data_IF_511121776446
#
_entry.id   IF_511121776446
#
_cell.length_a   1.000
_cell.length_b   1.000
_cell.length_c   1.000
_cell.angle_alpha   90.00
_cell.angle_beta   90.00
_cell.angle_gamma   90.00
#
_symmetry.space_group_name_H-M   'P 1'
#
loop_
_entity.id
_entity.type
_entity.pdbx_description
1 polymer ?
#
# COMPACT_ATOMS: atom_id res chain seq x y z
N UNK A 1 -23.86 -70.69 -24.77
CA UNK A 1 -24.00 -69.25 -23.89
C UNK A 1 -23.53 -68.55 -25.14
N UNK A 2 -24.38 -67.67 -25.68
CA UNK A 2 -23.07 -66.23 -25.82
C UNK A 2 -23.02 -65.10 -25.00
N UNK A 3 -21.10 -65.08 -24.59
CA UNK A 3 -21.21 -64.41 -23.48
C UNK A 3 -21.00 -62.92 -23.80
N UNK A 4 -21.45 -61.83 -22.91
CA UNK A 4 -22.07 -59.95 -23.09
C UNK A 4 -20.82 -59.90 -23.60
N UNK A 5 -20.87 -59.43 -24.62
CA UNK A 5 -19.71 -58.26 -25.52
C UNK A 5 -19.23 -57.39 -24.31
N UNK A 6 -18.27 -58.05 -24.25
CA UNK A 6 -17.21 -56.43 -23.03
C UNK A 6 -16.59 -55.73 -23.80
N UNK A 7 -16.71 -54.50 -23.48
CA UNK A 7 -16.60 -53.25 -24.63
C UNK A 7 -14.72 -53.27 -24.60
N UNK A 8 -14.64 -52.59 -26.18
CA UNK A 8 -13.34 -52.72 -26.36
C UNK A 8 -12.70 -54.32 -26.59
N UNK A 9 -13.17 -55.23 -25.85
CA UNK A 9 -12.05 -56.01 -25.96
C UNK A 9 -12.55 -57.35 -27.31
N UNK A 10 -11.71 -57.67 -27.82
CA UNK A 10 -11.65 -58.18 -29.07
C UNK A 10 -10.62 -60.14 -29.23
N UNK A 11 -11.17 -60.75 -29.49
CA UNK A 11 -10.47 -62.03 -29.69
C UNK A 11 -9.70 -62.65 -30.97
N UNK A 12 -8.68 -62.81 -31.55
CA UNK A 12 -8.08 -63.37 -33.27
C UNK A 12 -7.47 -64.16 -32.52
N UNK A 13 -7.67 -65.37 -33.27
CA UNK A 13 -6.71 -66.36 -33.16
C UNK A 13 -6.52 -66.92 -31.85
N UNK A 14 -7.10 -66.97 -30.69
CA UNK A 14 -7.48 -67.09 -29.41
C UNK A 14 -6.48 -66.50 -28.39
N UNK A 15 -6.27 -65.09 -28.94
CA UNK A 15 -5.81 -64.05 -28.21
C UNK A 15 -6.68 -62.63 -28.01
N UNK A 16 -6.63 -62.23 -26.73
CA UNK A 16 -7.37 -61.02 -26.69
C UNK A 16 -6.75 -59.90 -26.89
N UNK A 17 -7.56 -58.57 -27.02
CA UNK A 17 -7.19 -57.48 -27.64
C UNK A 17 -7.96 -56.15 -27.80
N UNK A 18 -7.40 -55.01 -26.73
CA UNK A 18 -8.16 -54.19 -26.45
C UNK A 18 -8.08 -52.90 -28.28
N UNK A 19 -9.21 -52.67 -28.71
CA UNK A 19 -9.35 -51.95 -29.69
C UNK A 19 -9.97 -50.65 -29.89
N UNK A 20 -10.02 -49.43 -29.92
CA UNK A 20 -10.78 -48.51 -29.46
C UNK A 20 -10.29 -47.82 -30.71
N UNK A 21 -11.32 -46.78 -30.96
CA UNK A 21 -11.37 -45.74 -32.46
C UNK A 21 -10.70 -44.53 -31.52
N UNK A 22 -10.32 -44.15 -32.87
CA UNK A 22 -9.09 -42.98 -32.94
C UNK A 22 -10.50 -41.80 -33.95
N UNK A 23 -10.50 -40.85 -32.87
CA UNK A 23 -11.70 -39.67 -33.12
C UNK A 23 -11.47 -38.96 -34.55
N UNK A 24 -12.36 -38.44 -35.24
CA UNK A 24 -11.76 -38.30 -36.63
C UNK A 24 -10.66 -36.59 -36.58
N UNK A 25 -10.50 -35.84 -35.59
CA UNK A 25 -9.79 -34.84 -35.22
C UNK A 25 -8.33 -35.49 -34.97
N UNK A 26 -8.26 -36.10 -34.62
CA UNK A 26 -7.10 -37.14 -34.63
C UNK A 26 -6.10 -37.60 -35.31
N UNK A 27 -6.77 -38.44 -36.10
CA UNK A 27 -6.64 -39.38 -37.28
C UNK A 27 -5.37 -38.65 -37.91
N UNK A 28 -4.59 -37.59 -38.38
CA UNK A 28 -4.00 -37.20 -38.89
C UNK A 28 -2.98 -37.45 -37.83
N UNK A 29 -2.38 -37.37 -36.30
CA UNK A 29 -1.71 -37.59 -35.51
C UNK A 29 -0.96 -38.88 -35.41
N UNK A 30 -1.93 -39.82 -35.99
CA UNK A 30 -1.69 -41.09 -35.89
C UNK A 30 -1.76 -41.88 -37.66
N UNK A 31 -1.11 -41.43 -38.29
CA UNK A 31 -1.35 -41.73 -39.74
C UNK A 31 -2.19 -42.30 -40.36
N UNK A 32 -3.42 -41.12 -39.94
CA UNK A 32 -4.88 -41.87 -40.94
C UNK A 32 -5.68 -43.10 -40.14
N UNK A 33 -4.87 -43.33 -39.20
CA UNK A 33 -5.25 -44.48 -38.50
C UNK A 33 -7.09 -44.58 -37.93
N UNK A 34 -7.89 -44.96 -38.20
CA UNK A 34 -9.28 -45.44 -37.56
C UNK A 34 -9.00 -45.99 -36.19
N UNK A 35 -8.53 -46.72 -36.14
CA UNK A 35 -8.83 -47.75 -34.98
C UNK A 35 -7.10 -47.46 -34.13
N UNK A 36 -6.54 -48.24 -33.39
CA UNK A 36 -5.36 -48.49 -32.43
C UNK A 36 -6.53 -50.26 -31.83
N UNK A 37 -5.23 -50.76 -31.99
CA UNK A 37 -5.30 -52.24 -31.67
C UNK A 37 -4.22 -52.75 -30.69
N UNK A 38 -4.29 -52.91 -29.37
CA UNK A 38 -3.16 -53.65 -28.01
C UNK A 38 -3.79 -54.90 -27.80
N UNK A 39 -2.77 -55.71 -28.52
CA UNK A 39 -2.60 -57.35 -27.34
C UNK A 39 -2.63 -57.18 -26.01
N UNK A 40 -3.22 -57.87 -25.59
CA UNK A 40 -3.38 -58.28 -24.11
C UNK A 40 -2.56 -59.13 -23.60
N UNK A 41 -1.78 -59.97 -24.59
CA UNK A 41 -0.60 -61.11 -24.15
C UNK A 41 -1.39 -61.70 -23.21
N UNK A 42 -2.84 -62.56 -23.67
CA UNK A 42 -3.22 -63.79 -22.65
C UNK A 42 -4.36 -64.20 -23.95
N UNK A 43 -4.66 -65.45 -23.26
CA UNK A 43 -5.60 -66.50 -23.99
C UNK A 43 -6.62 -66.69 -22.94
N UNK A 44 -6.58 -66.65 -21.56
CA UNK A 44 -7.86 -66.60 -20.86
C UNK A 44 -8.79 -65.23 -20.40
N UNK A 45 -9.83 -65.81 -20.40
CA UNK A 45 -10.77 -64.79 -20.55
C UNK A 45 -10.81 -63.88 -19.30
N UNK A 46 -10.68 -64.40 -18.10
CA UNK A 46 -10.74 -63.73 -17.09
C UNK A 46 -9.38 -62.82 -16.77
N UNK A 47 -8.46 -63.64 -17.12
CA UNK A 47 -7.42 -62.50 -16.98
C UNK A 47 -7.44 -61.35 -18.21
N UNK A 48 -8.23 -61.66 -19.06
CA UNK A 48 -8.11 -60.71 -20.05
C UNK A 48 -9.00 -59.37 -20.04
N UNK A 49 -9.99 -60.06 -18.83
CA UNK A 49 -11.02 -58.70 -18.07
C UNK A 49 -10.00 -57.58 -17.00
N UNK A 50 -9.39 -59.01 -16.63
CA UNK A 50 -8.31 -58.20 -15.59
C UNK A 50 -7.57 -56.90 -16.12
N UNK A 51 -7.09 -57.61 -16.87
CA UNK A 51 -5.57 -56.08 -17.86
C UNK A 51 -6.01 -55.42 -18.73
N UNK A 52 -8.10 -55.69 -19.10
CA UNK A 52 -8.61 -54.42 -19.84
C UNK A 52 -8.65 -53.20 -19.37
N UNK A 53 -8.90 -52.92 -18.39
CA UNK A 53 -8.86 -51.53 -17.70
C UNK A 53 -7.04 -50.67 -17.78
N UNK A 54 -6.63 -51.52 -17.51
CA UNK A 54 -5.65 -50.42 -17.43
C UNK A 54 -4.79 -50.72 -18.96
N UNK A 55 -5.32 -51.14 -19.53
CA UNK A 55 -4.78 -51.44 -21.50
C UNK A 55 -5.28 -50.11 -21.83
N UNK A 56 -6.83 -50.18 -21.72
CA UNK A 56 -7.71 -48.93 -22.48
C UNK A 56 -6.92 -47.37 -21.79
N UNK A 57 -7.15 -47.76 -19.99
CA UNK A 57 -6.35 -46.15 -20.17
C UNK A 57 -4.62 -45.49 -20.41
N UNK A 58 -3.93 -46.77 -20.77
CA UNK A 58 -2.74 -46.71 -21.29
C UNK A 58 -3.03 -46.18 -22.42
N UNK A 59 -4.41 -46.31 -23.51
CA UNK A 59 -4.34 -45.79 -25.34
C UNK A 59 -5.07 -44.64 -24.67
N UNK A 60 -5.91 -44.37 -23.96
CA UNK A 60 -6.25 -43.19 -23.34
C UNK A 60 -5.45 -42.31 -23.60
N UNK A 61 -4.38 -42.57 -22.21
CA UNK A 61 -3.57 -41.74 -22.24
C UNK A 61 -2.80 -41.44 -23.57
N UNK A 62 -2.22 -42.18 -24.48
CA UNK A 62 -1.70 -41.75 -25.80
C UNK A 62 -2.26 -41.61 -26.62
N UNK A 63 -3.82 -41.52 -26.60
CA UNK A 63 -4.78 -40.60 -27.32
C UNK A 63 -5.01 -39.40 -27.08
N UNK A 64 -5.07 -39.05 -25.47
CA UNK A 64 -5.75 -37.70 -25.19
C UNK A 64 -4.49 -37.06 -24.26
N UNK A 65 -3.51 -37.86 -24.25
CA UNK A 65 -1.94 -37.25 -23.59
C UNK A 65 -2.00 -35.17 -23.83
N UNK A 66 -2.31 -34.48 -23.01
CA UNK A 66 -3.07 -33.14 -23.41
C UNK A 66 -3.99 -32.33 -22.62
N UNK A 67 -5.37 -33.21 -22.78
CA UNK A 67 -6.42 -32.98 -22.99
C UNK A 67 -7.34 -33.23 -21.29
N UNK A 68 -7.03 -34.23 -20.55
CA UNK A 68 -6.74 -34.24 -19.45
C UNK A 68 -6.10 -33.28 -18.03
N UNK A 69 -6.46 -31.85 -18.16
CA UNK A 69 -6.23 -30.85 -16.95
C UNK A 69 -8.38 -30.91 -16.57
N UNK A 70 -8.23 -31.10 -15.63
CA UNK A 70 -9.51 -30.17 -14.97
C UNK A 70 -10.27 -28.55 -15.29
N UNK A 71 -10.78 -28.15 -15.12
CA UNK A 71 -11.22 -26.79 -15.66
C UNK A 71 -10.10 -25.54 -15.17
N UNK A 72 -9.52 -25.15 -16.09
CA UNK A 72 -8.24 -24.59 -15.97
C UNK A 72 -8.73 -23.40 -15.38
N UNK A 73 -8.07 -22.82 -14.28
CA UNK A 73 -8.18 -21.45 -13.85
C UNK A 73 -7.58 -20.75 -13.95
N UNK A 74 -8.39 -19.34 -13.67
CA UNK A 74 -7.04 -18.55 -13.66
C UNK A 74 -5.69 -18.60 -12.95
N UNK A 75 -5.82 -19.31 -11.64
CA UNK A 75 -4.67 -19.81 -10.46
C UNK A 75 -3.61 -20.46 -11.45
N UNK A 76 -4.28 -21.64 -12.08
CA UNK A 76 -3.08 -22.28 -12.85
C UNK A 76 -2.66 -21.58 -14.02
N UNK A 77 -3.18 -21.12 -14.61
CA UNK A 77 -2.61 -19.73 -15.28
C UNK A 77 -1.90 -19.04 -14.61
N UNK A 78 -1.89 -18.16 -13.74
CA UNK A 78 -1.12 -17.22 -12.58
C UNK A 78 0.22 -17.51 -12.45
N UNK A 79 0.14 -19.13 -12.04
CA UNK A 79 0.86 -19.74 -11.08
C UNK A 79 2.04 -20.05 -12.32
N UNK A 80 1.38 -20.50 -13.89
CA UNK A 80 1.92 -21.04 -14.81
C UNK A 80 3.09 -20.11 -15.54
N UNK A 81 2.34 -18.77 -15.44
CA UNK A 81 2.95 -17.31 -16.01
C UNK A 81 3.96 -17.25 -14.92
N UNK A 82 4.14 -17.32 -14.02
CA UNK A 82 4.95 -17.18 -12.80
C UNK A 82 6.15 -18.14 -12.65
N UNK A 83 6.00 -19.00 -13.36
CA UNK A 83 7.00 -20.29 -13.32
C UNK A 83 7.86 -20.29 -14.72
N UNK A 84 7.51 -19.32 -15.36
CA UNK A 84 8.14 -19.21 -16.68
C UNK A 84 8.63 -17.38 -16.96
N UNK A 85 8.57 -16.88 -15.37
CA UNK A 85 9.23 -15.48 -15.52
C UNK A 85 8.51 -14.61 -16.41
N UNK A 86 6.87 -15.16 -17.01
CA UNK A 86 5.66 -14.30 -17.72
C UNK A 86 4.83 -13.19 -17.03
N UNK A 87 3.65 -12.39 -17.45
CA UNK A 87 2.56 -12.15 -16.65
C UNK A 87 1.76 -12.19 -17.84
N UNK A 88 1.05 -13.42 -16.92
CA UNK A 88 -0.67 -13.37 -17.87
C UNK A 88 -1.18 -12.01 -17.61
N UNK A 89 -1.74 -12.06 -19.18
CA UNK A 89 -2.67 -10.68 -19.27
C UNK A 89 -3.98 -11.27 -19.93
N UNK A 90 -5.22 -10.80 -19.24
CA UNK A 90 -6.50 -11.31 -19.88
C UNK A 90 -6.40 -10.28 -21.23
N UNK A 91 -6.90 -11.07 -22.11
CA UNK A 91 -7.11 -10.39 -23.30
C UNK A 91 -8.67 -10.16 -23.81
N UNK A 92 -9.14 -9.15 -23.79
CA UNK A 92 -9.97 -8.85 -24.45
C UNK A 92 -9.70 -7.46 -25.98
N UNK A 93 -9.40 -8.38 -26.74
CA UNK A 93 -9.05 -8.13 -27.86
C UNK A 93 -10.44 -7.12 -29.06
N UNK A 94 -10.45 -6.19 -28.69
CA UNK A 94 -11.59 -5.52 -29.52
C UNK A 94 -11.62 -5.73 -30.88
N UNK A 95 -12.31 -6.47 -31.19
CA UNK A 95 -12.67 -6.62 -32.94
C UNK A 95 -12.52 -5.27 -33.88
N UNK A 96 -11.34 -5.35 -34.50
CA UNK A 96 -10.68 -3.53 -34.82
C UNK A 96 -9.31 -3.09 -34.38
N UNK A 97 -9.09 -3.75 -33.66
CA UNK A 97 -7.34 -3.29 -32.72
C UNK A 97 -6.51 -3.08 -34.17
N UNK A 98 -5.35 -1.87 -34.01
CA UNK A 98 -4.56 -2.05 -34.59
C UNK A 98 -3.61 -2.93 -34.85
N UNK A 99 -3.16 -3.53 -36.27
CA UNK A 99 -2.48 -4.89 -36.38
C UNK A 99 -1.02 -4.05 -35.14
N UNK A 100 -0.39 -3.48 -35.18
CA UNK A 100 0.81 -3.67 -34.00
C UNK A 100 0.11 -3.72 -32.65
N UNK A 101 -0.65 -3.18 -32.44
CA UNK A 101 -1.19 -3.90 -30.73
C UNK A 101 -1.14 -5.54 -30.96
N UNK A 102 -2.33 -5.62 -31.99
CA UNK A 102 -2.36 -7.46 -31.77
C UNK A 102 -0.97 -7.96 -32.19
N UNK A 103 -0.23 -7.57 -32.81
CA UNK A 103 1.35 -8.43 -33.32
C UNK A 103 1.96 -8.22 -31.55
N UNK A 104 1.84 -6.87 -30.91
CA UNK A 104 2.95 -6.96 -29.67
C UNK A 104 2.49 -7.91 -28.55
N UNK A 105 0.95 -7.98 -28.35
CA UNK A 105 -0.01 -8.68 -27.85
C UNK A 105 0.73 -9.96 -28.09
N UNK A 106 0.31 -10.76 -29.19
CA UNK A 106 0.66 -12.07 -29.68
C UNK A 106 2.22 -12.43 -30.40
N UNK A 107 2.99 -11.61 -29.85
CA UNK A 107 4.18 -11.87 -30.21
C UNK A 107 4.84 -12.72 -28.90
N UNK A 108 4.77 -12.71 -28.15
CA UNK A 108 5.16 -13.58 -27.11
C UNK A 108 5.03 -15.09 -26.93
N UNK A 109 3.56 -14.84 -27.55
CA UNK A 109 2.70 -15.92 -27.54
C UNK A 109 3.03 -16.83 -28.39
N UNK A 110 3.11 -16.45 -29.61
CA UNK A 110 3.94 -16.91 -30.95
C UNK A 110 4.85 -17.94 -31.24
N UNK A 111 6.12 -17.18 -30.35
CA UNK A 111 7.22 -17.93 -29.93
C UNK A 111 7.30 -19.47 -29.83
N UNK A 112 6.51 -19.36 -28.17
CA UNK A 112 6.21 -20.36 -27.36
C UNK A 112 5.55 -21.33 -28.16
N UNK A 113 4.33 -20.86 -29.42
CA UNK A 113 4.18 -21.98 -30.17
C UNK A 113 4.81 -22.21 -31.77
N UNK A 114 5.97 -21.49 -31.42
CA UNK A 114 6.48 -22.08 -32.73
C UNK A 114 7.76 -22.64 -32.43
N UNK A 115 7.99 -23.59 -31.18
CA UNK A 115 9.04 -23.70 -30.38
C UNK A 115 8.60 -24.83 -29.89
N UNK A 116 7.34 -24.95 -29.91
CA UNK A 116 6.51 -26.50 -29.25
C UNK A 116 5.69 -27.16 -29.59
N UNK A 117 6.02 -28.05 -30.26
CA UNK A 117 5.12 -29.29 -31.25
C UNK A 117 3.85 -29.48 -30.82
N UNK A 118 3.51 -29.57 -29.20
CA UNK A 118 2.22 -29.72 -28.79
C UNK A 118 1.80 -28.85 -27.54
N UNK A 119 1.11 -27.64 -27.59
CA UNK A 119 0.89 -27.23 -26.32
C UNK A 119 -0.33 -28.06 -25.47
N UNK A 120 -0.19 -27.27 -24.18
CA UNK A 120 -1.16 -27.94 -22.98
C UNK A 120 -2.26 -26.88 -22.90
N UNK A 121 -3.44 -27.40 -22.45
CA UNK A 121 -4.81 -26.51 -22.49
C UNK A 121 -4.29 -25.24 -21.75
N UNK A 122 -3.75 -25.18 -20.59
CA UNK A 122 -2.84 -24.61 -19.39
C UNK A 122 -2.10 -22.96 -20.10
N UNK A 123 -1.13 -23.91 -21.19
CA UNK A 123 0.16 -23.19 -22.23
C UNK A 123 -1.44 -21.81 -22.87
N UNK A 124 -2.43 -22.75 -23.64
CA UNK A 124 -2.88 -22.24 -24.66
C UNK A 124 -4.27 -21.07 -23.71
N UNK A 125 -4.11 -21.36 -22.70
CA UNK A 125 -5.21 -20.40 -21.66
C UNK A 125 -4.24 -19.45 -21.59
N UNK A 126 -3.21 -19.44 -21.31
CA UNK A 126 -2.27 -18.20 -20.80
C UNK A 126 -1.88 -17.69 -21.85
N UNK A 127 -1.28 -18.66 -23.20
CA UNK A 127 -1.08 -17.21 -24.41
C UNK A 127 -1.89 -17.15 -24.99
N UNK A 128 -3.26 -16.96 -24.91
CA UNK A 128 -4.73 -17.00 -25.40
C UNK A 128 -5.19 -15.72 -24.79
N UNK A 129 -4.94 -15.47 -23.32
CA UNK A 129 -5.27 -14.52 -22.15
C UNK A 129 -6.92 -14.42 -22.27
N UNK A 130 -7.87 -15.64 -22.63
CA UNK A 130 -9.05 -16.18 -22.52
C UNK A 130 -9.82 -16.64 -21.32
N UNK A 131 -9.14 -16.54 -19.92
CA UNK A 131 -9.81 -16.77 -19.02
C UNK A 131 -10.28 -15.42 -18.27
N UNK A 132 -10.93 -14.41 -18.26
CA UNK A 132 -12.03 -13.88 -17.62
C UNK A 132 -11.53 -14.06 -15.87
N UNK A 133 -10.91 -12.94 -15.39
CA UNK A 133 -10.66 -12.90 -14.14
C UNK A 133 -12.08 -12.89 -13.45
N UNK A 134 -12.45 -13.19 -11.74
CA UNK A 134 -13.66 -13.19 -11.52
C UNK A 134 -13.56 -11.70 -10.84
N UNK A 135 -14.93 -11.41 -11.58
CA UNK A 135 -15.66 -10.08 -11.07
C UNK A 135 -14.99 -9.90 -9.20
N UNK A 136 -14.37 -8.17 -9.08
CA UNK A 136 -14.03 -8.08 -8.04
C UNK A 136 -14.56 -6.66 -7.74
N UNK A 137 -14.88 -6.48 -6.72
CA UNK A 137 -16.07 -5.26 -6.26
C UNK A 137 -14.71 -4.06 -5.51
N UNK A 138 -14.85 -2.92 -5.48
CA UNK A 138 -13.58 -2.03 -4.64
C UNK A 138 -13.54 -2.50 -3.23
N UNK A 139 -14.56 -3.31 -2.36
CA UNK A 139 -14.13 -3.88 -1.42
C UNK A 139 -13.62 -4.95 -1.31
N UNK A 140 -13.93 -5.93 -2.09
CA UNK A 140 -12.81 -7.21 -2.28
C UNK A 140 -11.41 -6.76 -2.65
N UNK A 141 -11.40 -6.05 -3.62
CA UNK A 141 -10.13 -5.34 -3.75
C UNK A 141 -9.34 -4.87 -2.72
N UNK A 142 -10.11 -4.22 -1.53
CA UNK A 142 -9.38 -3.70 -0.44
C UNK A 142 -8.71 -4.68 0.24
N UNK A 143 -9.88 -5.83 1.03
CA UNK A 143 -9.55 -6.31 1.46
C UNK A 143 -8.28 -7.48 1.12
N UNK A 144 -8.13 -7.84 -0.42
CA UNK A 144 -7.18 -8.51 -1.30
C UNK A 144 -6.03 -7.41 -0.92
N UNK A 145 -5.92 -6.05 -1.24
CA UNK A 145 -4.50 -5.13 -0.39
C UNK A 145 -4.23 -5.31 0.64
N UNK A 146 -5.21 -5.35 1.56
CA UNK A 146 -4.90 -5.65 3.43
C UNK A 146 -4.09 -6.03 3.22
N UNK A 147 -4.14 -7.67 2.77
CA UNK A 147 -3.29 -8.80 3.04
C UNK A 147 -2.07 -9.67 2.46
N UNK A 148 -1.98 -8.28 0.99
CA UNK A 148 -0.74 -8.68 0.59
C UNK A 148 0.04 -7.44 0.58
N UNK A 149 -0.15 -6.29 1.53
CA UNK A 149 0.50 -5.42 1.73
C UNK A 149 0.97 -5.50 3.12
N UNK A 150 0.91 -6.75 3.72
CA UNK A 150 2.03 -6.57 5.19
C UNK A 150 2.61 -5.94 5.41
N UNK A 151 3.64 -5.92 4.19
CA UNK A 151 4.93 -4.94 4.21
C UNK A 151 4.96 -3.25 4.78
N UNK A 152 4.06 -2.58 4.65
CA UNK A 152 3.39 -1.72 4.28
C UNK A 152 3.19 -1.38 5.86
N UNK A 153 2.83 -2.03 6.66
CA UNK A 153 2.33 -2.53 7.79
C UNK A 153 3.08 -2.86 9.21
N UNK A 154 4.04 -3.61 8.90
CA UNK A 154 5.07 -4.89 9.55
C UNK A 154 5.46 -3.95 10.91
N UNK A 155 5.88 -2.78 10.72
CA UNK A 155 6.72 -1.53 11.67
C UNK A 155 5.53 -0.89 12.54
N UNK A 156 4.16 -0.93 12.11
CA UNK A 156 3.18 -0.15 12.86
C UNK A 156 2.54 -0.82 13.60
N UNK A 157 2.47 0.20 15.10
CA UNK A 157 1.76 -0.93 16.01
C UNK A 157 -0.02 -0.67 15.80
N UNK A 158 -0.86 -1.63 16.25
CA UNK A 158 -2.10 -1.94 16.37
C UNK A 158 -2.94 -0.67 15.42
N UNK A 159 -2.82 0.08 16.79
CA UNK A 159 -3.89 1.63 16.36
C UNK A 159 -3.20 2.51 15.17
N UNK A 160 -1.87 2.31 14.95
CA UNK A 160 -1.16 3.33 13.98
C UNK A 160 -1.53 2.74 12.13
N UNK A 161 -1.12 1.35 12.54
CA UNK A 161 -2.36 0.49 11.49
C UNK A 161 -3.57 0.63 10.87
N UNK A 162 -4.37 0.47 11.98
CA UNK A 162 -5.68 0.94 12.13
C UNK A 162 -5.80 2.05 11.11
N UNK A 163 -5.40 3.10 11.51
CA UNK A 163 -5.21 4.39 11.04
C UNK A 163 -5.26 4.99 9.81
N UNK A 164 -3.84 4.11 9.40
CA UNK A 164 -3.31 4.43 8.08
C UNK A 164 -4.46 3.57 7.13
N UNK A 165 -4.78 2.49 7.69
CA UNK A 165 -5.57 1.12 6.75
C UNK A 165 -7.01 2.11 7.11
N UNK A 166 -7.61 3.00 7.55
CA UNK A 166 -9.21 3.50 7.76
C UNK A 166 -8.59 4.57 6.55
N UNK A 167 -7.58 5.00 6.00
CA UNK A 167 -7.77 6.03 4.90
C UNK A 167 -8.36 5.41 3.94
N UNK A 168 -7.71 4.28 3.24
CA UNK A 168 -8.33 3.22 1.68
C UNK A 168 -9.94 3.32 2.01
N UNK A 169 -9.98 2.07 3.65
CA UNK A 169 -11.46 2.37 4.12
C UNK A 169 -12.39 3.58 3.72
N UNK A 170 -12.25 4.55 3.89
CA UNK A 170 -13.01 6.10 3.68
C UNK A 170 -12.94 6.10 2.20
N UNK A 171 -11.87 5.69 1.66
CA UNK A 171 -11.96 6.10 0.53
C UNK A 171 -12.97 5.03 -0.43
N UNK A 172 -12.60 3.94 -0.21
CA UNK A 172 -13.43 2.89 -0.79
C UNK A 172 -14.90 2.86 -0.38
N UNK A 173 -15.23 3.31 0.76
CA UNK A 173 -16.57 3.35 1.17
C UNK A 173 -17.76 4.92 0.49
N UNK A 174 -16.36 6.08 0.12
CA UNK A 174 -17.24 7.26 -0.67
C UNK A 174 -16.90 6.77 -1.89
N UNK A 175 -16.26 5.89 -2.64
CA UNK A 175 -16.72 5.23 -4.28
C UNK A 175 -17.70 4.64 -3.77
N UNK A 176 -18.21 3.71 -3.18
CA UNK A 176 -19.28 2.69 -2.96
C UNK A 176 -20.26 3.75 -2.85
N UNK A 177 -20.25 4.59 -2.14
CA UNK A 177 -21.43 5.08 -1.72
C UNK A 177 -22.47 6.08 -3.10
N UNK A 178 -20.74 6.56 -3.82
CA UNK A 178 -21.41 7.87 -5.08
C UNK A 178 -21.33 6.63 -6.57
N UNK A 179 -20.59 5.55 -6.64
CA UNK A 179 -20.54 4.70 -8.18
C UNK A 179 -21.70 3.56 -7.79
N UNK A 180 -21.62 2.75 -6.67
CA UNK A 180 -22.22 1.77 -6.44
C UNK A 180 -21.33 0.50 -5.49
N UNK A 181 -21.95 -0.29 -5.22
CA UNK A 181 -20.89 -1.37 -4.20
C UNK A 181 -20.01 -2.49 -4.78
N UNK A 182 -21.85 -2.58 -6.12
CA UNK A 182 -21.32 -4.21 -6.78
C UNK A 182 -20.62 -3.68 -8.30
N UNK A 183 -19.79 -2.95 -8.62
CA UNK A 183 -19.30 -2.04 -9.38
C UNK A 183 -17.56 -3.10 -9.41
N UNK A 184 -17.67 -3.81 -10.71
CA UNK A 184 -16.74 -4.76 -11.18
C UNK A 184 -15.80 -3.60 -11.17
N UNK A 185 -14.31 -3.37 -10.25
CA UNK A 185 -12.74 -2.85 -10.42
C UNK A 185 -12.36 -3.59 -11.83
N UNK A 186 -12.37 -4.49 -12.22
CA UNK A 186 -10.69 -4.98 -13.42
C UNK A 186 -11.96 -4.44 -15.17
N UNK A 187 -13.03 -4.05 -14.17
CA UNK A 187 -13.83 -3.60 -16.03
C UNK A 187 -14.33 -2.20 -15.99
N UNK A 188 -13.35 -1.39 -14.93
CA UNK A 188 -13.63 0.04 -15.24
C UNK A 188 -12.99 0.77 -16.18
N UNK A 189 -13.43 1.80 -16.80
CA UNK A 189 -12.86 2.72 -17.54
C UNK A 189 -12.55 3.56 -17.16
N UNK A 190 -11.97 4.51 -18.10
CA UNK A 190 -11.49 6.09 -17.73
C UNK A 190 -12.89 6.86 -17.07
N UNK A 191 -13.83 6.27 -18.25
CA UNK A 191 -15.35 7.33 -17.62
C UNK A 191 -15.72 7.29 -16.66
N UNK A 192 -15.85 6.00 -15.93
CA UNK A 192 -16.25 5.79 -14.81
C UNK A 192 -15.58 6.57 -13.71
N UNK A 193 -14.31 6.71 -14.13
CA UNK A 193 -13.14 7.49 -12.54
C UNK A 193 -13.10 9.01 -12.99
N UNK A 194 -13.76 9.54 -14.51
CA UNK A 194 -13.72 10.94 -14.91
C UNK A 194 -15.38 11.22 -13.83
N UNK A 195 -16.59 10.44 -14.24
CA UNK A 195 -17.83 10.42 -13.51
C UNK A 195 -17.25 10.34 -12.02
N UNK A 196 -17.19 9.58 -11.44
CA UNK A 196 -16.70 9.70 -10.03
C UNK A 196 -15.52 11.03 -9.32
N UNK A 197 -14.79 11.34 -10.50
CA UNK A 197 -13.94 12.68 -10.13
C UNK A 197 -15.02 14.23 -10.49
N UNK A 198 -16.17 13.97 -11.01
CA UNK A 198 -17.10 14.96 -11.20
C UNK A 198 -17.87 15.32 -10.30
N UNK A 199 -18.28 14.33 -10.07
CA UNK A 199 -19.07 14.27 -8.66
C UNK A 199 -18.61 14.64 -7.40
N UNK A 200 -16.86 14.10 -7.10
CA UNK A 200 -16.21 14.57 -6.02
C UNK A 200 -16.02 16.56 -6.58
N UNK A 201 -16.06 16.80 -7.84
CA UNK A 201 -15.63 18.07 -8.18
C UNK A 201 -16.91 19.11 -7.19
N UNK A 202 -18.24 18.31 -7.77
CA UNK A 202 -19.42 19.12 -7.63
C UNK A 202 -19.47 19.51 -5.90
N UNK A 203 -18.96 18.33 -5.13
CA UNK A 203 -19.48 18.87 -3.73
C UNK A 203 -17.55 19.89 -3.32
N UNK A 204 -16.82 20.10 -3.89
CA UNK A 204 -15.86 21.60 -3.82
C UNK A 204 -16.74 22.21 -4.14
N UNK A 205 -16.81 22.19 -5.18
CA UNK A 205 -18.15 23.66 -5.63
C UNK A 205 -18.95 24.16 -4.28
N UNK A 206 -19.36 22.51 -4.04
CA UNK A 206 -20.63 23.19 -3.01
C UNK A 206 -19.67 23.33 -1.71
N UNK A 207 -18.85 23.52 -1.26
CA UNK A 207 -17.92 24.04 0.18
C UNK A 207 -18.17 22.77 0.90
N UNK A 208 -18.65 21.87 0.65
CA UNK A 208 -18.78 20.58 1.60
C UNK A 208 -17.24 19.22 1.76
N UNK A 209 -16.63 19.69 0.62
CA UNK A 209 -15.27 19.10 0.42
C UNK A 209 -14.23 19.81 0.40
N UNK A 210 -13.04 19.64 1.11
CA UNK A 210 -12.23 20.26 -0.03
C UNK A 210 -10.95 19.81 -0.65
N UNK A 211 -10.27 20.51 -1.38
CA UNK A 211 -9.96 20.03 -2.74
C UNK A 211 -8.40 18.85 -1.86
N UNK A 212 -8.11 19.20 -0.99
CA UNK A 212 -6.72 18.02 -0.22
C UNK A 212 -7.78 17.00 0.01
N UNK A 213 -8.72 17.12 0.44
CA UNK A 213 -9.43 15.74 0.74
C UNK A 213 -9.74 14.62 -0.51
N UNK A 214 -10.57 15.33 -1.62
CA UNK A 214 -10.55 14.26 -2.59
C UNK A 214 -9.60 14.10 -3.58
N UNK A 215 -8.36 15.38 -3.16
CA UNK A 215 -6.95 14.38 -3.88
C UNK A 215 -6.17 13.17 -2.89
N UNK A 216 -6.50 13.69 -2.04
CA UNK A 216 -6.09 12.05 -1.22
C UNK A 216 -6.92 10.71 -1.36
N UNK A 217 -8.56 10.84 -1.49
CA UNK A 217 -9.42 10.50 -1.68
C UNK A 217 -9.24 9.13 -3.05
N UNK A 218 -8.80 10.19 -4.30
CA UNK A 218 -8.60 9.97 -5.76
C UNK A 218 -6.86 8.80 -5.48
N UNK A 219 -5.64 9.45 -4.77
CA UNK A 219 -4.66 8.63 -4.44
C UNK A 219 -4.56 7.33 -3.89
N UNK A 220 -5.83 7.12 -2.81
CA UNK A 220 -5.80 5.88 -2.57
C UNK A 220 -6.68 4.48 -2.93
N UNK A 221 -7.82 5.07 -3.49
CA UNK A 221 -8.56 4.18 -4.54
C UNK A 221 -7.43 4.07 -6.13
N UNK A 222 -6.56 5.06 -6.53
CA UNK A 222 -5.65 4.75 -7.11
C UNK A 222 -4.37 3.53 -7.04
N UNK A 223 -4.12 3.76 -5.80
CA UNK A 223 -3.13 2.61 -4.89
C UNK A 223 -4.15 0.90 -5.02
N UNK A 224 -4.94 0.85 -4.56
CA UNK A 224 -5.92 -0.12 -4.48
C UNK A 224 -6.37 -0.30 -5.59
N UNK A 225 -6.93 0.37 -7.05
CA UNK A 225 -6.99 -0.19 -8.17
C UNK A 225 -5.87 -0.88 -8.80
N UNK A 226 -4.74 -0.09 -8.33
CA UNK A 226 -3.19 -0.74 -9.77
C UNK A 226 -3.04 -1.78 -8.74
N UNK A 227 -3.39 -2.31 -7.19
CA UNK A 227 -2.73 -3.37 -7.25
C UNK A 227 -3.85 -4.74 -7.67
N UNK A 228 -4.99 -4.10 -7.72
CA UNK A 228 -6.01 -5.50 -8.38
C UNK A 228 -5.41 -5.65 -9.84
N UNK A 229 -4.77 -4.24 -10.70
CA UNK A 229 -4.73 -4.56 -11.77
C UNK A 229 -3.45 -5.53 -12.38
N UNK A 230 -2.40 -5.25 -11.15
CA UNK A 230 -1.10 -5.52 -11.42
C UNK A 230 -1.32 -7.50 -10.91
N UNK A 231 -2.14 -7.56 -9.97
CA UNK A 231 -2.34 -8.89 -9.37
C UNK A 231 -3.31 -9.74 -10.34
N UNK A 232 -4.25 -9.30 -11.60
CA UNK A 232 -4.66 -10.12 -12.54
C UNK A 232 -4.49 -9.96 -13.71
N UNK A 233 -2.82 -8.92 -13.93
CA UNK A 233 -2.18 -9.24 -15.08
C UNK A 233 -2.83 -7.63 -16.41
N UNK A 234 -3.43 -6.74 -15.70
CA UNK A 234 -3.59 -5.88 -16.45
C UNK A 234 -2.50 -4.70 -16.32
N UNK A 235 -2.27 -4.16 -17.60
CA UNK A 235 -0.82 -3.55 -17.48
C UNK A 235 -1.28 -1.95 -17.34
N UNK A 236 -2.69 -0.84 -17.93
CA UNK A 236 -3.00 0.02 -17.79
C UNK A 236 -4.30 0.31 -16.75
N UNK A 237 -3.78 0.27 -15.81
CA UNK A 237 -5.25 1.48 -14.90
C UNK A 237 -5.94 2.23 -15.43
N UNK A 238 -7.10 2.36 -15.24
CA UNK A 238 -8.78 3.49 -15.51
C UNK A 238 -8.15 4.88 -14.83
N UNK A 239 -7.17 4.69 -13.84
CA UNK A 239 -6.66 5.73 -13.18
C UNK A 239 -5.39 6.96 -13.70
N UNK A 240 -4.43 5.80 -14.82
CA UNK A 240 -3.50 6.32 -15.49
C UNK A 240 -4.36 7.78 -16.52
N UNK A 241 -2.99 8.97 -16.45
CA UNK A 241 -4.08 9.83 -17.16
C UNK A 241 -4.71 10.83 -16.78
N UNK A 242 -4.85 10.50 -15.25
CA UNK A 242 -6.37 11.63 -14.41
C UNK A 242 -5.63 12.79 -14.27
N UNK A 243 -5.96 13.73 -14.98
CA UNK A 243 -5.43 15.28 -14.66
C UNK A 243 -5.52 15.56 -13.21
N UNK A 244 -4.67 15.99 -12.12
CA UNK A 244 -4.38 16.54 -11.23
C UNK A 244 -5.57 17.88 -11.31
N UNK A 245 -6.23 17.58 -10.11
CA UNK A 245 -7.27 18.38 -9.64
C UNK A 245 -7.08 19.84 -9.51
N UNK A 246 -7.26 20.46 -10.94
CA UNK A 246 -6.95 22.41 -10.43
C UNK A 246 -7.70 22.61 -9.57
N UNK A 247 -7.03 23.93 -8.69
CA UNK A 247 -7.41 24.48 -7.82
C UNK A 247 -6.41 25.16 -6.56
N UNK A 248 -6.77 26.07 -6.41
CA UNK A 248 -5.53 26.56 -4.69
C UNK A 248 -5.69 25.55 -3.59
N UNK A 249 -4.64 25.19 -3.97
CA UNK A 249 -4.35 24.53 -2.12
C UNK A 249 -5.53 24.92 -1.57
N UNK A 250 -6.53 24.47 -0.39
CA UNK A 250 -6.73 25.39 0.62
C UNK A 250 -6.16 25.22 1.82
N UNK A 251 -4.93 25.58 1.43
CA UNK A 251 -3.98 26.26 2.62
C UNK A 251 -4.96 27.09 3.87
N UNK A 252 -5.67 26.43 4.71
CA UNK A 252 -5.42 27.38 5.63
C UNK A 252 -4.24 27.14 6.05
N UNK A 253 -3.50 28.54 5.72
CA UNK A 253 -2.52 28.47 7.16
C UNK A 253 -2.35 27.90 7.74
N UNK A 254 -1.84 26.87 8.32
CA UNK A 254 -1.82 26.39 9.53
C UNK A 254 -1.30 27.94 10.44
N UNK A 255 -2.84 28.08 11.03
CA UNK A 255 -2.46 28.97 12.24
C UNK A 255 -1.17 28.99 13.29
N UNK A 256 -0.39 29.95 13.24
CA UNK A 256 0.69 29.94 14.19
C UNK A 256 0.24 30.46 15.15
N UNK A 257 0.83 30.61 16.16
CA UNK A 257 0.27 31.25 17.97
C UNK A 257 0.85 32.01 17.96
N UNK A 258 -0.03 33.19 18.06
CA UNK A 258 0.26 34.63 18.30
C UNK A 258 1.19 35.06 19.42
N UNK A 259 2.27 35.60 19.72
CA UNK A 259 3.25 35.76 21.19
C UNK A 259 2.31 35.98 22.10
N UNK A 260 1.05 37.12 21.81
CA UNK A 260 0.59 37.07 22.80
C UNK A 260 -0.37 36.30 23.63
N UNK A 261 -0.36 34.95 22.88
CA UNK A 261 -1.72 34.03 23.27
C UNK A 261 -0.73 32.78 23.94
N UNK A 262 0.46 32.91 23.92
CA UNK A 262 1.68 31.94 24.45
C UNK A 262 1.68 31.98 25.89
N UNK A 263 2.00 33.45 26.63
CA UNK A 263 1.41 33.51 28.17
C UNK A 263 0.21 33.19 28.48
N UNK A 264 -0.93 33.38 27.77
CA UNK A 264 -2.38 32.84 28.20
C UNK A 264 -2.28 31.63 28.28
N UNK A 265 -1.58 30.67 26.74
CA UNK A 265 -1.76 29.41 27.25
C UNK A 265 -1.21 28.57 28.57
N UNK A 266 -0.32 29.20 28.98
CA UNK A 266 0.38 28.91 30.24
C UNK A 266 -0.49 28.95 30.96
N UNK A 267 -1.27 30.29 31.58
CA UNK A 267 -1.93 30.57 32.34
C UNK A 267 -3.27 29.93 32.79
N UNK A 268 -4.00 29.03 31.15
CA UNK A 268 -5.30 28.15 30.99
C UNK A 268 -4.66 27.09 31.81
N UNK A 269 -3.52 26.72 31.41
CA UNK A 269 -2.88 25.64 32.04
C UNK A 269 -2.77 25.04 33.35
N UNK A 270 -2.53 26.33 34.29
CA UNK A 270 -1.85 26.32 35.52
C UNK A 270 -3.58 27.03 36.04
N UNK A 271 -4.63 27.26 35.62
CA UNK A 271 -5.47 27.57 36.15
C UNK A 271 -6.70 26.36 35.99
N UNK A 272 -6.13 25.52 35.00
CA UNK A 272 -7.18 24.45 34.88
C UNK A 272 -6.79 23.15 35.76
N UNK A 273 -5.48 23.68 36.38
CA UNK A 273 -4.96 22.25 37.07
C UNK A 273 -4.24 21.56 35.93
N UNK A 274 -4.01 21.87 35.11
CA UNK A 274 -3.37 20.24 33.98
C UNK A 274 -2.37 20.31 35.08
N UNK A 275 -1.98 18.41 34.47
CA UNK A 275 -1.30 17.33 34.60
C UNK A 275 0.35 18.39 34.47
N UNK A 276 1.07 18.28 35.88
CA UNK A 276 2.53 18.94 35.48
C UNK A 276 3.20 17.91 34.37
N UNK A 277 2.96 17.23 33.55
CA UNK A 277 3.69 16.37 32.54
C UNK A 277 3.39 17.19 31.41
N UNK A 278 2.17 17.69 31.40
CA UNK A 278 1.30 18.17 30.35
C UNK A 278 2.22 19.85 30.12
N UNK A 279 2.03 20.48 31.36
CA UNK A 279 2.70 21.89 31.57
C UNK A 279 4.00 21.85 30.58
N UNK A 280 4.70 20.54 31.03
CA UNK A 280 6.52 20.32 30.98
C UNK A 280 6.40 20.33 29.73
N UNK A 281 5.99 19.68 28.83
CA UNK A 281 5.94 19.17 27.60
C UNK A 281 5.50 20.92 27.05
N UNK A 282 4.44 21.50 27.20
CA UNK A 282 4.15 22.23 26.43
C UNK A 282 5.51 23.38 26.45
N UNK A 283 6.26 23.96 27.41
CA UNK A 283 7.19 24.58 27.62
C UNK A 283 8.06 23.86 26.44
N UNK A 284 8.56 23.35 26.82
CA UNK A 284 9.47 22.40 25.29
C UNK A 284 8.85 22.47 24.23
N UNK A 285 7.95 22.39 23.80
CA UNK A 285 7.13 22.21 22.55
C UNK A 285 7.38 24.31 22.27
N UNK A 286 7.54 25.03 23.11
CA UNK A 286 7.20 26.23 22.74
C UNK A 286 8.66 26.57 22.43
N UNK A 287 9.26 26.45 22.99
CA UNK A 287 11.02 26.96 22.79
C UNK A 287 12.04 25.86 21.41
N UNK A 288 11.76 25.10 21.52
CA UNK A 288 12.27 23.85 21.22
C UNK A 288 11.34 23.84 19.15
N UNK A 289 10.08 23.97 19.37
CA UNK A 289 9.40 23.83 17.58
C UNK A 289 9.75 22.42 17.89
N UNK A 290 9.78 21.42 18.56
CA UNK A 290 9.36 20.08 18.11
C UNK A 290 8.30 19.58 18.12
N UNK A 291 7.97 18.50 17.26
CA UNK A 291 6.59 17.72 17.11
C UNK A 291 6.18 16.93 18.82
N UNK A 292 4.67 16.97 19.21
CA UNK A 292 4.35 16.44 20.23
C UNK A 292 4.72 14.96 20.56
N UNK A 293 5.00 14.01 19.30
CA UNK A 293 5.05 12.67 19.29
C UNK A 293 6.90 12.86 19.53
N UNK A 294 7.43 13.73 19.40
CA UNK A 294 9.46 13.75 19.24
C UNK A 294 8.99 13.51 20.97
N UNK A 295 8.81 14.49 21.43
CA UNK A 295 9.02 15.07 22.62
C UNK A 295 8.10 14.42 24.21
N UNK A 296 6.82 13.91 23.55
CA UNK A 296 6.31 12.90 24.75
C UNK A 296 7.39 11.56 24.39
N UNK A 297 7.58 11.22 24.03
CA UNK A 297 8.57 9.81 23.51
C UNK A 297 10.05 10.07 23.76
N UNK A 298 10.73 11.33 24.90
CA UNK A 298 11.81 11.54 25.07
C UNK A 298 12.25 10.39 25.71
N UNK A 299 13.71 9.48 26.21
CA UNK A 299 13.85 8.86 26.91
C UNK A 299 15.03 9.55 27.63
N UNK A 300 15.10 8.77 28.91
CA UNK A 300 16.10 9.56 29.86
C UNK A 300 17.90 9.92 29.01
N UNK A 301 18.41 9.02 28.28
CA UNK A 301 19.30 8.92 27.42
C UNK A 301 19.40 10.33 26.28
N UNK A 302 18.10 10.84 25.82
CA UNK A 302 17.85 11.89 25.06
C UNK A 302 18.06 13.41 25.27
N UNK A 303 18.20 13.40 27.05
CA UNK A 303 17.52 14.52 27.71
C UNK A 303 19.34 14.84 28.26
N UNK A 304 19.81 15.75 27.91
CA UNK A 304 21.43 15.79 28.57
C UNK A 304 21.29 17.28 28.89
N UNK A 305 21.57 17.25 29.99
CA UNK A 305 21.20 18.19 31.43
C UNK A 305 22.76 19.25 31.59
N UNK A 306 23.53 18.46 31.87
CA UNK A 306 24.98 18.30 32.00
C UNK A 306 26.07 18.88 31.25
N UNK A 307 25.63 19.09 30.38
CA UNK A 307 26.40 19.32 28.62
C UNK A 307 26.80 20.79 29.14
N UNK A 308 27.76 21.16 28.53
CA UNK A 308 28.08 23.09 28.27
C UNK A 308 26.85 23.68 27.75
N UNK A 309 26.25 22.95 26.84
CA UNK A 309 25.04 23.46 25.98
C UNK A 309 23.69 22.58 26.29
N UNK A 310 22.71 22.62 27.53
CA UNK A 310 21.83 21.89 27.33
C UNK A 310 21.13 21.23 26.71
N UNK A 311 20.51 20.23 26.29
CA UNK A 311 20.24 20.29 25.00
C UNK A 311 19.25 18.53 25.06
N UNK A 312 18.21 18.73 24.33
CA UNK A 312 17.49 17.16 23.85
C UNK A 312 18.03 16.22 22.42
N UNK A 313 18.45 15.58 22.60
CA UNK A 313 18.38 14.28 21.25
C UNK A 313 17.34 14.01 20.49
N UNK A 314 16.78 14.13 19.69
CA UNK A 314 15.76 13.76 18.37
C UNK A 314 15.89 12.43 17.82
N UNK A 315 16.07 11.17 18.71
CA UNK A 315 16.61 9.96 17.71
C UNK A 315 15.17 9.18 17.76
N UNK A 316 15.60 7.93 17.08
CA UNK A 316 14.88 6.83 17.12
C UNK A 316 15.63 5.90 18.27
N UNK A 317 14.28 5.67 19.37
CA UNK A 317 15.18 5.09 20.92
C UNK A 317 13.99 4.30 20.90
N UNK A 318 13.70 3.80 22.43
CA UNK A 318 12.65 2.50 23.29
C UNK A 318 11.33 2.54 23.05
N UNK A 319 11.11 4.10 22.81
CA UNK A 319 9.71 4.70 23.23
C UNK A 319 9.17 5.33 21.87
N UNK A 320 9.82 5.50 20.76
CA UNK A 320 9.20 5.97 19.29
C UNK A 320 10.19 5.79 18.31
N UNK A 321 9.98 5.33 16.99
CA UNK A 321 10.68 5.75 15.66
C UNK A 321 10.47 7.09 15.16
N UNK A 322 11.46 7.52 14.10
CA UNK A 322 11.32 8.25 13.61
C UNK A 322 10.32 8.33 12.58
N UNK A 323 10.17 9.68 11.45
CA UNK A 323 8.98 9.72 10.49
C UNK A 323 10.08 9.20 9.57
N UNK A 324 11.35 9.88 9.76
CA UNK A 324 12.50 9.81 8.39
C UNK A 324 13.79 10.25 8.75
N UNK A 325 15.05 9.80 8.10
CA UNK A 325 16.52 9.80 8.73
C UNK A 325 16.61 11.52 8.66
N UNK A 326 16.53 12.95 8.19
CA UNK A 326 16.23 13.75 8.48
C UNK A 326 15.68 14.67 10.32
N UNK A 327 14.27 14.14 10.56
CA UNK A 327 14.50 14.27 11.90
C UNK A 327 15.65 13.87 12.86
N UNK A 328 16.74 13.24 12.50
CA UNK A 328 17.76 13.04 13.73
C UNK A 328 18.23 14.51 14.01
N UNK A 329 18.15 14.68 15.09
CA UNK A 329 18.80 16.35 15.23
C UNK A 329 19.10 16.87 17.08
N UNK A 330 20.09 17.26 17.02
CA UNK A 330 20.34 18.14 18.55
C UNK A 330 19.87 19.03 18.14
N UNK A 331 18.70 19.61 19.96
CA UNK A 331 18.34 20.91 20.00
C UNK A 331 18.75 21.19 21.35
N UNK A 332 19.40 22.76 21.56
CA UNK A 332 19.42 23.14 22.75
C UNK A 332 18.45 23.85 23.45
N UNK A 333 18.20 23.68 24.86
CA UNK A 333 17.55 23.79 26.06
C UNK A 333 17.68 25.13 26.61
N UNK A 334 16.36 26.12 25.78
CA UNK A 334 16.19 27.46 26.59
C UNK A 334 15.47 27.75 27.47
N UNK A 335 15.45 28.47 28.12
CA UNK A 335 14.36 29.39 29.16
C UNK A 335 13.47 28.09 30.02
N UNK A 336 12.02 28.23 29.82
CA UNK A 336 11.16 27.65 30.14
C UNK A 336 11.21 26.12 29.92
N UNK A 337 11.37 25.65 28.38
CA UNK A 337 11.64 24.08 28.29
C UNK A 337 13.52 23.66 29.49
N UNK A 338 14.29 24.22 29.50
CA UNK A 338 15.16 23.92 30.32
C UNK A 338 14.75 24.08 31.71
N UNK A 339 14.02 24.59 32.73
CA UNK A 339 13.21 24.10 33.74
C UNK A 339 12.37 23.13 33.73
N UNK A 340 11.61 23.04 32.60
CA UNK A 340 10.37 21.83 32.33
C UNK A 340 11.46 20.51 32.90
N UNK A 341 12.84 20.27 31.80
CA UNK A 341 13.33 19.14 31.64
C UNK A 341 14.43 19.25 32.74
N UNK A 342 14.58 20.14 33.45
CA UNK A 342 15.16 19.22 34.88
C UNK A 342 14.63 19.34 36.06
N UNK A 343 12.77 19.47 36.27
CA UNK A 343 11.89 18.76 36.47
C UNK A 343 11.42 17.49 36.37
N UNK A 344 11.70 17.37 35.09
CA UNK A 344 11.49 15.86 34.47
C UNK A 344 13.22 15.47 34.07
N UNK A 345 13.87 15.24 34.26
CA UNK A 345 15.15 14.53 33.54
C UNK A 345 14.59 13.20 32.83
N UNK A 346 13.98 12.50 33.35
CA UNK A 346 13.53 10.96 32.67
C UNK A 346 12.57 10.82 31.50
N UNK A 347 12.24 12.18 31.76
CA UNK A 347 11.32 12.65 30.41
C UNK A 347 9.90 12.28 31.08
N UNK A 348 8.59 11.62 30.19
CA UNK A 348 7.42 12.35 30.50
C UNK A 348 7.09 10.40 30.48
N UNK A 349 6.76 9.95 31.43
CA UNK A 349 6.39 8.18 31.42
C UNK A 349 4.54 8.67 31.23
N UNK A 350 4.08 9.24 31.87
CA UNK A 350 2.49 9.20 31.49
C UNK A 350 2.32 8.85 30.06
N UNK A 351 3.07 9.45 28.82
CA UNK A 351 2.72 9.97 27.89
C UNK A 351 3.64 9.19 26.46
N UNK A 352 5.27 8.68 27.26
CA UNK A 352 5.90 8.16 26.66
C UNK A 352 5.08 6.64 26.73
N UNK A 353 4.35 6.29 25.78
CA UNK A 353 3.75 5.27 25.43
C UNK A 353 2.69 4.90 24.11
N UNK A 354 2.20 3.82 23.78
CA UNK A 354 1.44 3.64 22.26
C UNK A 354 0.13 4.58 22.59
N UNK A 355 0.67 5.36 21.87
CA UNK A 355 -0.47 6.51 21.66
C UNK A 355 -0.68 7.62 22.54
N UNK A 356 0.46 8.03 23.32
CA UNK A 356 0.88 9.12 24.51
C UNK A 356 0.75 10.22 23.95
N UNK A 357 1.56 10.45 22.57
CA UNK A 357 1.38 11.78 21.84
C UNK A 357 -0.21 11.69 21.20
N UNK A 358 -1.03 11.23 21.33
CA UNK A 358 -2.65 11.28 20.73
C UNK A 358 -3.14 11.96 22.23
N UNK A 359 -3.09 10.79 23.01
CA UNK A 359 -3.70 11.45 24.62
C UNK A 359 -3.10 12.64 25.21
N UNK A 360 -1.47 13.05 24.93
CA UNK A 360 -1.57 14.60 25.34
C UNK A 360 -2.43 15.57 24.51
N UNK A 361 -2.07 14.94 23.29
CA UNK A 361 -2.93 15.84 22.36
C UNK A 361 -4.01 16.29 22.56
N UNK A 362 -5.20 15.56 22.77
CA UNK A 362 -6.78 15.18 23.04
C UNK A 362 -6.55 15.92 24.68
N UNK A 363 -5.46 15.61 25.66
CA UNK A 363 -5.51 16.80 26.75
C UNK A 363 -5.34 17.96 26.54
N UNK A 364 -4.62 18.06 26.27
CA UNK A 364 -3.87 19.74 25.93
C UNK A 364 -4.41 20.95 25.10
N UNK A 365 -4.80 20.12 23.66
CA UNK A 365 -5.61 20.63 22.54
C UNK A 365 -7.32 21.96 22.84
N UNK A 366 -8.07 21.27 24.00
CA UNK A 366 -9.01 21.94 24.57
C UNK A 366 -8.33 23.08 25.08
N UNK A 367 -7.20 23.03 25.53
CA UNK A 367 -7.15 24.35 26.76
C UNK A 367 -6.60 25.43 25.79
N UNK A 368 -5.87 24.59 24.62
CA UNK A 368 -4.95 25.71 23.47
C UNK A 368 -6.39 26.64 22.43
N UNK A 369 -7.23 25.57 21.77
CA UNK A 369 -8.64 26.09 21.79
C UNK A 369 -9.58 27.41 22.19
N UNK A 370 -9.46 27.07 23.57
CA UNK A 370 -10.25 28.16 24.75
C UNK A 370 -9.47 29.30 24.34
N UNK A 371 -7.86 29.56 24.21
CA UNK A 371 -7.45 30.78 24.45
C UNK A 371 -6.76 31.31 22.78
N UNK A 372 -6.39 30.37 21.89
CA UNK A 372 -6.30 29.93 20.33
C UNK A 372 -6.70 29.37 19.52
N UNK A 373 -8.29 29.55 19.58
CA UNK A 373 -9.27 29.33 18.49
C UNK A 373 -8.31 28.87 17.23
N UNK A 374 -8.57 27.61 16.65
CA UNK A 374 -8.48 26.78 15.50
C UNK A 374 -6.94 26.30 15.57
N UNK A 375 -5.98 26.30 16.64
CA UNK A 375 -4.80 26.54 16.84
C UNK A 375 -4.60 25.05 17.71
N UNK A 376 -3.98 24.27 17.59
CA UNK A 376 -3.08 23.04 18.31
C UNK A 376 -1.74 22.84 18.92
N UNK A 377 -1.09 22.00 19.81
CA UNK A 377 0.07 21.64 20.28
C UNK A 377 1.12 21.33 18.90
N UNK A 378 0.39 21.18 17.62
CA UNK A 378 1.42 21.57 16.37
C UNK A 378 1.44 23.03 15.79
N UNK A 379 1.22 23.75 16.26
CA UNK A 379 0.83 25.01 15.82
C UNK A 379 1.93 25.68 16.83
N UNK A 380 2.87 25.10 17.78
CA UNK A 380 4.01 25.97 18.29
C UNK A 380 5.53 25.76 17.79
N UNK A 381 4.98 24.96 16.61
CA UNK A 381 6.56 24.64 15.55
C UNK A 381 6.07 25.23 14.76
N UNK A 382 4.87 25.72 14.16
CA UNK A 382 4.72 26.92 13.11
C UNK A 382 5.18 28.08 13.48
N UNK A 383 4.74 28.35 15.12
CA UNK A 383 5.52 29.41 15.21
C UNK A 383 6.78 29.83 15.40
N UNK A 384 7.73 28.59 16.11
CA UNK A 384 8.92 29.04 15.92
C UNK A 384 9.76 29.09 14.62
N UNK A 385 8.69 27.96 13.41
CA UNK A 385 9.48 28.52 12.05
C UNK A 385 9.08 29.85 11.66
N UNK A 386 7.83 30.69 12.00
CA UNK A 386 7.80 31.81 11.90
C UNK A 386 8.38 32.88 12.43
N UNK A 387 8.72 32.56 13.81
CA UNK A 387 9.70 33.28 14.11
C UNK A 387 11.49 33.37 13.84
N UNK A 388 11.77 32.37 13.56
CA UNK A 388 13.15 32.02 12.77
C UNK A 388 12.74 32.56 11.62
N UNK A 389 12.08 33.02 10.50
CA UNK A 389 11.63 33.79 9.01
C UNK A 389 11.38 34.62 9.41
N UNK A 390 11.44 35.54 10.80
CA UNK A 390 11.74 36.96 11.00
C UNK A 390 12.71 37.66 10.77
N UNK A 391 14.18 36.72 11.13
CA UNK A 391 14.75 36.82 11.20
C UNK A 391 16.00 36.69 9.93
N UNK A 392 16.20 38.28 9.40
CA UNK A 392 17.25 37.90 8.50
C UNK A 392 18.39 37.47 8.55
N UNK A 393 19.06 37.12 9.47
CA UNK A 393 20.46 36.48 9.18
C UNK A 393 20.11 34.77 9.44
N UNK A 394 18.90 34.48 9.61
CA UNK A 394 18.65 32.86 10.24
C UNK A 394 17.91 32.57 8.55
N UNK A 395 19.32 31.48 7.89
CA UNK A 395 18.62 31.00 6.92
C UNK A 395 17.81 29.84 6.24
N UNK A 396 17.20 29.79 6.03
CA UNK A 396 16.04 28.89 5.35
C UNK A 396 16.67 27.28 5.80
N UNK A 397 17.96 27.12 5.34
CA UNK A 397 18.40 25.81 6.02
C UNK A 397 18.67 25.45 7.21
N UNK A 398 19.06 26.09 8.18
CA UNK A 398 19.45 26.39 9.23
C UNK A 398 17.77 26.47 9.89
N UNK A 399 16.76 26.47 9.63
CA UNK A 399 15.36 26.73 10.13
C UNK A 399 14.96 25.51 10.02
N UNK A 400 15.15 24.85 8.67
CA UNK A 400 14.93 23.07 8.42
C UNK A 400 15.73 22.31 9.25
N UNK A 401 16.88 22.46 9.58
CA UNK A 401 17.74 21.84 10.16
C UNK A 401 17.28 21.63 11.79
N UNK A 402 16.78 22.69 12.23
CA UNK A 402 16.01 22.62 13.31
C UNK A 402 14.80 22.21 13.96
N UNK A 403 14.18 22.32 12.40
CA UNK A 403 13.00 21.64 12.85
C UNK A 403 12.37 20.38 12.23
N UNK A 404 14.13 19.67 11.71
CA UNK A 404 13.83 18.20 10.94
C UNK A 404 12.55 18.12 9.88
N UNK A 405 13.36 19.41 8.81
CA UNK A 405 12.49 18.87 7.34
C UNK A 405 13.25 18.03 6.59
N UNK A 406 12.63 17.55 5.33
CA UNK A 406 13.58 17.25 4.17
C UNK A 406 13.95 18.09 3.53
N UNK A 407 15.66 18.44 3.45
CA UNK A 407 16.23 19.91 2.70
C UNK A 407 16.91 20.56 3.58
N UNK A 408 16.73 20.61 4.75
CA UNK A 408 18.34 21.34 5.64
C UNK A 408 19.56 20.78 5.53
N UNK A 409 20.80 21.38 5.72
CA UNK A 409 22.11 21.32 5.28
C UNK A 409 22.49 19.91 5.44
N UNK A 410 21.91 19.19 6.71
CA UNK A 410 21.89 17.95 6.50
C UNK A 410 21.40 16.57 5.44
N UNK A 411 20.90 17.19 5.26
CA UNK A 411 20.13 16.71 3.97
C UNK A 411 21.07 16.30 2.57
N UNK A 412 21.92 18.05 2.96
CA UNK A 412 22.46 18.44 1.27
C UNK A 412 23.83 18.22 1.42
N UNK A 413 24.57 18.10 2.35
CA UNK A 413 26.11 18.35 2.71
C UNK A 413 26.16 16.78 3.58
N UNK A 414 25.85 16.20 4.29
CA UNK A 414 25.93 15.02 5.46
C UNK A 414 26.21 15.92 6.91
N UNK A 415 26.08 17.65 7.31
CA UNK A 415 26.65 17.84 8.42
C UNK A 415 25.96 18.35 9.53
N UNK A 416 25.18 17.99 10.38
CA UNK A 416 24.51 19.21 11.03
C UNK A 416 25.06 20.19 11.78
N UNK A 417 24.10 21.21 11.61
CA UNK A 417 24.83 22.74 12.55
C UNK A 417 25.18 22.38 14.25
N UNK A 418 26.40 22.42 14.62
CA UNK A 418 26.62 22.53 15.79
C UNK A 418 25.76 23.02 16.87
N UNK A 419 26.02 22.37 18.05
CA UNK A 419 24.79 22.75 19.10
C UNK A 419 24.75 24.64 19.09
N UNK A 420 26.00 25.28 19.31
CA UNK A 420 26.41 26.40 20.16
C UNK A 420 25.16 27.78 18.39
N UNK A 421 25.88 27.35 17.63
CA UNK A 421 24.90 27.86 16.66
C UNK A 421 23.41 27.84 16.57
N UNK A 422 23.08 26.58 16.79
CA UNK A 422 21.59 26.63 17.59
C UNK A 422 21.30 27.15 18.22
N UNK A 423 22.15 27.41 19.09
CA UNK A 423 21.56 27.66 20.39
C UNK A 423 21.85 29.82 20.20
N UNK A 424 22.59 30.04 18.89
CA UNK A 424 22.30 31.72 18.64
C UNK A 424 20.71 31.69 18.30
N UNK A 425 20.71 30.41 17.23
CA UNK A 425 19.60 30.62 16.44
C UNK A 425 18.13 30.79 17.28
N UNK A 426 18.03 29.61 18.14
CA UNK A 426 16.79 30.07 18.97
C UNK A 426 16.84 31.38 20.02
N UNK A 427 17.96 31.72 20.48
CA UNK A 427 18.24 33.14 21.29
C UNK A 427 18.04 34.69 20.09
N UNK A 428 17.75 34.12 18.73
CA UNK A 428 17.64 35.31 18.05
C UNK A 428 16.12 34.89 17.69
N UNK A 429 15.86 34.25 17.59
CA UNK A 429 14.20 33.65 17.47
C UNK A 429 13.46 34.18 18.38
N UNK A 430 13.40 33.31 19.36
CA UNK A 430 12.42 33.39 20.95
C UNK A 430 12.50 34.89 21.59
N UNK A 431 11.49 34.97 21.52
CA UNK A 431 10.81 37.05 22.71
C UNK A 431 11.53 36.17 23.93
N UNK A 432 11.38 37.54 24.51
CA UNK A 432 12.62 37.37 26.03
C UNK A 432 11.51 36.29 26.95
N UNK A 433 10.60 36.84 26.80
CA UNK A 433 9.40 36.02 27.83
C UNK A 433 9.43 34.64 28.06
N UNK A 434 10.38 34.08 26.65
CA UNK A 434 10.52 32.49 26.48
C UNK A 434 11.47 32.16 27.20
N UNK A 435 12.49 33.03 27.93
CA UNK A 435 13.86 32.85 29.32
C UNK A 435 13.52 32.87 30.23
#
# INVERSE_FOLDING_TARGET
MRKASVKYLNMNNGWYYVRLAVPKSMRSSFGGRREIQRSLKTREYDKAILLLGRVVDQIKQEIFAGDDVEEVTIADVMQDAEAIETTYSYMEVPCGAPVEMSIDLLSSGLHEISETKKLTKLQVARIGGVIEPPALTMRQALERFELDSLDLFMNLAHRERQKKFNKYRAAVTDWEKRMGADLDVLKLDKTTVFNYRTELLKLVSAGELKTDTIRKTIMWLRVIVRHAFDLNGFKESPFEGLKPIKGKRDEVKRETIEEAQVPLIRQELIDADANEEIRAIVAVLENTGARPKEITGLHEDDIHLDAPIPYIRIRANCNRELKNTPSERDIPLVGVALEALKRFPKGFPRYSRNNGSDAFGAAVNKHIEKVAPGKTSYSYRHRLAYLMNLQETIKDTMSDGMLGHAGGMTAYYGKAYPLHIKLEVLKKALPDYAY
#
